data_IF_016033667097
#
_entry.id   IF_016033667097
#
_cell.length_a   1.000
_cell.length_b   1.000
_cell.length_c   1.000
_cell.angle_alpha   90.00
_cell.angle_beta   90.00
_cell.angle_gamma   90.00
#
_symmetry.space_group_name_H-M   'P 1'
#
loop_
_entity.id
_entity.type
_entity.pdbx_description
1 polymer ?
#
# COMPACT_ATOMS: atom_id res chain seq x y z
N UNK A 1 -0.06 0.40 21.50
CA UNK A 1 -0.12 -0.91 22.26
C UNK A 1 -1.21 -1.50 22.81
N UNK A 2 -2.03 -3.14 23.14
CA UNK A 2 -2.84 -3.27 24.07
C UNK A 2 -2.16 -4.45 24.21
N UNK A 3 -2.51 -5.49 25.56
CA UNK A 3 -2.43 -6.80 25.98
C UNK A 3 -3.70 -7.51 25.38
N UNK A 4 -3.45 -9.27 25.28
CA UNK A 4 -4.67 -9.54 24.67
C UNK A 4 -4.77 -10.72 25.73
N UNK A 5 -6.07 -11.51 26.34
CA UNK A 5 -5.96 -12.14 27.22
C UNK A 5 -6.53 -13.52 26.02
N UNK A 6 -6.28 -14.81 27.18
CA UNK A 6 -6.32 -16.09 26.97
C UNK A 6 -7.45 -15.73 25.40
N UNK A 7 -8.74 -15.61 25.56
CA UNK A 7 -10.08 -15.75 24.45
C UNK A 7 -9.75 -15.01 23.41
N UNK A 8 -8.90 -13.56 23.58
CA UNK A 8 -8.70 -12.94 22.11
C UNK A 8 -7.45 -13.38 21.65
N UNK A 9 -6.80 -14.53 22.25
CA UNK A 9 -5.45 -14.83 21.45
C UNK A 9 -5.99 -16.42 20.99
N UNK A 10 -6.63 -16.82 21.40
CA UNK A 10 -7.31 -17.96 20.42
C UNK A 10 -8.32 -17.33 19.45
N UNK A 11 -9.26 -16.30 19.46
CA UNK A 11 -9.86 -15.95 18.54
C UNK A 11 -8.79 -15.21 17.49
N UNK A 12 -7.52 -14.59 17.75
CA UNK A 12 -6.60 -14.02 16.36
C UNK A 12 -5.68 -15.10 15.80
N UNK A 13 -5.70 -16.84 16.77
CA UNK A 13 -4.74 -17.53 15.70
C UNK A 13 -5.68 -18.19 15.31
N UNK A 14 -7.09 -18.44 15.80
CA UNK A 14 -8.16 -18.85 14.81
C UNK A 14 -7.72 -18.36 13.18
N UNK A 15 -8.11 -16.44 13.35
CA UNK A 15 -7.98 -16.11 11.94
C UNK A 15 -6.39 -16.13 11.67
N UNK A 16 -5.37 -16.16 12.10
CA UNK A 16 -3.86 -16.23 11.60
C UNK A 16 -3.88 -17.54 10.91
N UNK A 17 -4.63 -18.53 11.36
CA UNK A 17 -4.38 -19.83 10.87
C UNK A 17 -5.28 -20.32 9.63
N UNK A 18 -6.18 -19.68 9.70
CA UNK A 18 -7.37 -19.51 8.22
C UNK A 18 -6.08 -18.76 6.85
N UNK A 19 -5.99 -17.37 7.21
CA UNK A 19 -4.71 -16.86 6.71
C UNK A 19 -3.45 -17.31 6.17
N UNK A 20 -2.97 -18.53 6.81
CA UNK A 20 -1.72 -18.95 6.48
C UNK A 20 -2.15 -19.93 5.69
N UNK A 21 -3.12 -20.86 6.02
CA UNK A 21 -3.54 -21.99 5.08
C UNK A 21 -3.80 -21.30 3.38
N UNK A 22 -4.15 -20.53 3.52
CA UNK A 22 -4.67 -20.19 2.17
C UNK A 22 -3.29 -18.94 1.95
N UNK A 23 -2.76 -18.57 2.22
CA UNK A 23 -0.98 -18.29 1.47
C UNK A 23 -0.39 -19.37 1.28
N UNK A 24 -0.45 -20.77 2.18
CA UNK A 24 0.03 -21.95 1.40
C UNK A 24 -0.54 -22.60 0.46
N UNK A 25 -1.95 -22.33 0.29
CA UNK A 25 -3.13 -22.79 -0.60
C UNK A 25 -2.62 -22.55 -2.09
N UNK A 26 -2.45 -21.04 -1.56
CA UNK A 26 -1.72 -20.33 -3.05
C UNK A 26 -0.22 -20.26 -3.50
N UNK A 27 0.52 -21.21 -2.97
CA UNK A 27 1.67 -20.77 -3.64
C UNK A 27 2.82 -20.18 -2.55
N UNK A 28 2.72 -19.21 -1.27
CA UNK A 28 2.95 -18.44 -1.16
C UNK A 28 4.08 -19.31 0.03
N UNK A 29 5.70 -18.71 0.53
CA UNK A 29 6.06 -19.39 1.70
C UNK A 29 6.61 -18.47 2.21
N UNK A 30 6.39 -19.01 4.17
CA UNK A 30 6.57 -18.12 5.00
C UNK A 30 8.45 -17.58 4.78
N UNK A 31 8.44 -16.02 5.08
CA UNK A 31 9.46 -15.21 5.96
C UNK A 31 9.01 -14.21 6.93
N UNK A 32 10.52 -14.52 7.69
CA UNK A 32 10.23 -14.04 8.95
C UNK A 32 11.45 -12.88 8.83
N UNK A 33 11.62 -11.35 8.69
CA UNK A 33 12.37 -10.59 9.51
C UNK A 33 12.37 -9.75 10.88
N UNK A 34 13.83 -9.69 10.97
CA UNK A 34 14.24 -8.78 12.24
C UNK A 34 12.84 -7.58 12.79
N UNK A 35 12.44 -7.41 14.18
CA UNK A 35 11.64 -6.25 14.09
C UNK A 35 12.14 -4.93 14.13
N UNK A 36 13.24 -4.95 14.19
CA UNK A 36 14.11 -3.87 13.89
C UNK A 36 15.44 -3.66 12.96
N UNK A 37 15.54 -2.88 11.86
CA UNK A 37 16.41 -2.15 10.86
C UNK A 37 17.20 -1.41 11.09
N UNK A 38 18.12 -1.34 10.56
CA UNK A 38 19.05 -0.25 11.08
C UNK A 38 18.32 0.87 10.04
N UNK A 39 18.68 2.32 10.60
CA UNK A 39 17.81 3.04 10.89
C UNK A 39 17.96 4.03 8.72
N UNK A 40 19.20 3.88 8.80
CA UNK A 40 19.20 3.99 7.13
C UNK A 40 19.12 3.26 6.09
N UNK A 41 17.91 2.24 6.53
CA UNK A 41 17.26 1.12 5.76
C UNK A 41 16.30 1.17 5.86
N UNK A 42 15.37 2.08 6.45
CA UNK A 42 13.99 2.32 6.75
C UNK A 42 13.70 3.82 6.65
N UNK A 43 14.40 5.05 6.90
CA UNK A 43 14.77 6.12 6.20
C UNK A 43 14.90 6.67 5.20
N UNK A 44 14.50 7.85 4.43
CA UNK A 44 13.72 7.77 3.00
C UNK A 44 13.61 7.31 2.36
N UNK A 45 12.41 6.43 2.61
CA UNK A 45 11.82 5.42 1.88
C UNK A 45 10.12 5.57 2.21
N UNK A 46 9.96 6.24 3.19
CA UNK A 46 8.00 5.98 3.51
C UNK A 46 7.80 8.25 3.72
N UNK A 47 8.35 8.73 2.60
CA UNK A 47 8.47 9.99 2.53
C UNK A 47 8.41 10.96 3.92
N UNK A 48 8.10 12.16 3.98
CA UNK A 48 8.49 12.75 5.52
C UNK A 48 7.16 12.99 6.49
N UNK A 49 6.13 12.09 5.99
CA UNK A 49 5.44 12.45 6.88
C UNK A 49 5.42 10.47 7.45
N UNK A 50 5.41 9.84 6.81
CA UNK A 50 5.65 8.16 7.45
C UNK A 50 7.19 8.32 8.45
N UNK A 51 8.52 8.62 7.77
CA UNK A 51 9.55 9.31 8.70
C UNK A 51 8.89 9.70 10.21
N UNK A 52 8.38 10.41 10.49
CA UNK A 52 7.84 11.17 11.47
C UNK A 52 6.97 10.18 12.93
N UNK A 53 6.61 8.77 11.68
CA UNK A 53 5.99 7.44 12.29
C UNK A 53 6.80 6.39 12.52
N UNK A 54 8.01 6.26 12.74
CA UNK A 54 8.79 5.46 12.76
C UNK A 54 9.46 5.69 14.06
N UNK A 55 9.58 4.39 14.67
CA UNK A 55 9.97 4.31 16.36
C UNK A 55 11.85 4.51 16.22
N UNK A 56 12.60 5.22 16.74
CA UNK A 56 14.15 5.01 16.13
C UNK A 56 14.19 4.39 18.00
N UNK A 57 15.42 3.69 17.83
CA UNK A 57 15.88 3.29 19.18
C UNK A 57 17.41 3.61 19.08
N UNK A 58 17.71 3.91 20.00
CA UNK A 58 19.19 4.70 20.52
C UNK A 58 20.09 3.79 20.49
N UNK A 59 21.46 4.19 20.10
CA UNK A 59 22.11 2.63 20.39
C UNK A 59 22.45 2.14 21.47
N UNK A 60 23.01 1.05 21.81
CA UNK A 60 23.22 0.55 22.96
C UNK A 60 24.46 0.69 23.73
N UNK A 61 24.18 0.90 24.78
CA UNK A 61 25.45 1.38 25.88
C UNK A 61 25.36 3.17 26.09
N UNK A 62 26.69 3.80 25.94
CA UNK A 62 26.56 5.13 25.93
C UNK A 62 26.25 5.50 24.86
N UNK A 63 25.06 5.95 24.50
CA UNK A 63 24.43 6.45 23.29
C UNK A 63 25.10 8.19 22.84
N UNK A 64 25.59 8.38 23.71
CA UNK A 64 25.92 9.90 23.44
C UNK A 64 27.67 10.04 23.50
N UNK A 65 28.49 8.64 23.38
CA UNK A 65 30.11 8.95 23.30
C UNK A 65 30.27 9.60 21.97
N UNK A 66 29.61 9.51 21.03
CA UNK A 66 29.85 10.06 20.05
C UNK A 66 29.14 11.40 19.65
N UNK A 67 29.02 12.23 21.00
CA UNK A 67 28.20 13.51 20.71
C UNK A 67 28.82 14.44 21.90
N UNK A 68 29.56 15.58 21.84
CA UNK A 68 29.31 16.46 22.76
C UNK A 68 28.41 16.85 23.25
N UNK A 69 27.97 17.03 24.73
CA UNK A 69 27.06 17.37 25.55
C UNK A 69 26.29 18.54 25.34
N UNK A 70 27.50 19.57 25.05
CA UNK A 70 27.30 20.88 25.10
C UNK A 70 26.75 21.27 23.78
N UNK A 71 27.04 20.63 22.53
CA UNK A 71 26.47 20.76 21.40
C UNK A 71 25.15 20.31 20.84
N UNK A 72 24.43 19.42 22.20
CA UNK A 72 23.48 18.77 21.75
C UNK A 72 22.07 20.30 21.54
N UNK A 73 22.33 21.10 22.65
CA UNK A 73 21.39 22.35 22.86
C UNK A 73 21.58 22.61 21.57
N UNK A 74 22.00 22.96 20.84
CA UNK A 74 22.33 23.62 19.27
C UNK A 74 22.09 23.09 17.90
N UNK A 75 21.99 21.35 17.98
CA UNK A 75 21.48 20.83 17.15
C UNK A 75 20.32 20.76 16.53
N UNK A 76 20.33 20.39 15.34
CA UNK A 76 18.84 20.38 14.86
C UNK A 76 18.25 18.46 14.76
N UNK A 77 17.28 18.56 15.20
CA UNK A 77 16.79 16.82 15.50
C UNK A 77 17.49 16.08 14.38
N UNK A 78 17.57 16.42 12.94
CA UNK A 78 18.22 16.13 12.15
C UNK A 78 19.62 15.61 12.39
N UNK A 79 20.53 16.62 12.96
CA UNK A 79 22.00 15.97 12.93
C UNK A 79 21.97 15.93 14.14
N UNK A 80 21.19 15.74 15.49
CA UNK A 80 21.39 14.85 16.20
C UNK A 80 21.07 13.50 16.30
N UNK A 81 19.71 13.16 15.15
CA UNK A 81 19.28 11.80 15.65
C UNK A 81 20.10 10.29 14.70
N UNK A 82 20.87 10.81 13.96
CA UNK A 82 22.17 9.84 13.03
C UNK A 82 23.18 10.11 13.98
N UNK A 83 23.18 10.46 15.04
CA UNK A 83 24.48 10.04 16.24
C UNK A 83 24.64 9.40 17.10
N UNK A 84 22.76 9.25 17.56
CA UNK A 84 22.04 8.60 18.75
C UNK A 84 21.66 7.36 18.87
N UNK A 85 20.83 7.40 17.07
CA UNK A 85 19.89 6.52 16.63
C UNK A 85 20.72 5.15 15.33
N UNK A 86 20.72 3.97 15.63
CA UNK A 86 21.56 3.49 14.51
C UNK A 86 20.29 2.20 13.85
N UNK A 87 19.11 2.14 15.28
CA UNK A 87 18.38 1.47 14.21
C UNK A 87 17.15 1.81 14.71
N UNK A 88 16.13 1.42 13.98
CA UNK A 88 14.15 1.85 14.15
C UNK A 88 13.43 0.67 14.14
N UNK A 89 12.76 0.42 15.48
CA UNK A 89 11.50 -0.51 14.79
C UNK A 89 10.63 -0.45 13.02
N UNK A 90 10.69 -1.99 12.86
CA UNK A 90 10.14 -1.65 11.08
C UNK A 90 8.54 -1.18 11.21
N UNK A 91 8.50 -0.55 10.35
CA UNK A 91 7.39 0.61 9.67
C UNK A 91 6.09 -0.28 9.15
N UNK A 92 6.92 -1.34 8.45
CA UNK A 92 5.67 -2.34 7.15
C UNK A 92 6.57 -3.66 7.47
N UNK A 93 6.12 -4.12 6.36
CA UNK A 93 7.10 -5.40 6.34
C UNK A 93 7.60 -5.58 4.84
N UNK A 94 7.18 -4.41 3.90
CA UNK A 94 7.55 -4.22 2.61
C UNK A 94 9.15 -3.65 2.52
N UNK A 95 9.36 -2.91 3.28
CA UNK A 95 11.02 -2.49 2.78
C UNK A 95 12.08 -3.79 3.81
N UNK A 96 11.21 -4.59 4.89
CA UNK A 96 12.48 -5.10 5.72
C UNK A 96 12.48 -6.11 4.14
N UNK A 97 11.35 -6.65 3.43
CA UNK A 97 11.47 -7.75 2.60
C UNK A 97 12.29 -7.40 1.26
N UNK A 98 11.94 -6.09 0.93
CA UNK A 98 13.28 -5.76 0.02
C UNK A 98 14.59 -5.86 0.02
N UNK A 99 14.96 -5.48 1.41
CA UNK A 99 16.08 -5.98 2.18
C UNK A 99 16.50 -7.45 1.82
N UNK A 100 15.68 -7.79 2.34
CA UNK A 100 15.85 -9.85 2.58
C UNK A 100 15.97 -10.16 1.18
N UNK A 101 15.07 -9.44 -0.09
CA UNK A 101 15.31 -10.15 -1.33
C UNK A 101 16.88 -10.00 -1.67
N UNK A 102 17.18 -8.36 -1.68
CA UNK A 102 18.81 -8.00 -2.02
C UNK A 102 19.64 -9.21 -1.68
N UNK A 103 19.70 -9.53 -0.44
CA UNK A 103 20.70 -10.52 0.59
C UNK A 103 20.80 -11.63 0.05
N UNK A 104 19.57 -12.24 0.02
CA UNK A 104 19.31 -13.46 -0.78
C UNK A 104 19.04 -13.41 -2.33
N UNK A 105 19.39 -12.88 -2.95
CA UNK A 105 18.89 -12.71 -4.12
C UNK A 105 19.69 -14.03 -5.04
N UNK A 106 20.27 -14.58 -4.59
CA UNK A 106 21.29 -15.51 -4.99
C UNK A 106 20.76 -17.28 -4.79
N UNK A 107 19.59 -16.89 -3.99
CA UNK A 107 19.46 -18.40 -3.26
C UNK A 107 17.65 -18.17 -3.59
N UNK A 108 17.02 -17.06 -4.26
CA UNK A 108 15.51 -17.06 -4.09
C UNK A 108 15.75 -17.15 -5.81
N UNK A 109 14.36 -18.37 -5.90
CA UNK A 109 13.82 -18.75 -6.93
C UNK A 109 12.36 -17.85 -7.26
N UNK A 110 13.08 -17.40 -9.09
CA UNK A 110 11.88 -16.07 -9.49
C UNK A 110 10.72 -16.99 -10.63
N UNK A 111 9.77 -16.77 -10.09
CA UNK A 111 8.95 -15.99 -9.64
C UNK A 111 8.68 -16.09 -7.95
N UNK A 112 8.99 -15.62 -7.16
CA UNK A 112 9.20 -15.68 -5.70
C UNK A 112 7.96 -15.15 -4.96
N UNK A 113 7.17 -16.17 -4.38
CA UNK A 113 5.79 -15.49 -3.43
C UNK A 113 6.04 -15.95 -2.03
N UNK A 114 5.99 -14.99 -1.28
CA UNK A 114 6.64 -14.83 -0.06
C UNK A 114 5.23 -14.75 0.71
N UNK A 115 4.80 -14.89 2.34
CA UNK A 115 3.67 -14.29 2.81
C UNK A 115 4.59 -14.00 3.80
N UNK A 116 4.45 -13.27 5.02
CA UNK A 116 4.82 -12.76 6.47
C UNK A 116 3.42 -12.26 7.40
N UNK A 117 3.88 -12.60 8.66
CA UNK A 117 2.80 -12.35 9.60
C UNK A 117 3.51 -11.94 10.67
N UNK A 118 3.58 -10.54 10.99
CA UNK A 118 4.25 -10.29 11.88
C UNK A 118 4.48 -8.91 12.61
N UNK A 119 4.64 -8.37 13.68
CA UNK A 119 4.23 -7.41 14.41
C UNK A 119 4.77 -6.08 13.41
N UNK A 120 4.49 -4.87 13.56
CA UNK A 120 5.04 -3.79 12.74
C UNK A 120 4.66 -2.17 14.02
N UNK A 121 5.36 -1.36 13.93
CA UNK A 121 5.11 -0.42 14.65
C UNK A 121 4.90 1.00 14.01
N UNK A 122 4.07 1.94 14.50
CA UNK A 122 3.67 3.12 13.80
C UNK A 122 3.69 3.93 15.01
N UNK A 123 4.34 5.06 15.04
CA UNK A 123 3.92 6.04 16.11
C UNK A 123 2.34 7.07 15.98
N UNK A 124 1.99 6.43 15.07
CA UNK A 124 0.17 7.55 15.02
C UNK A 124 -0.78 7.96 16.09
N UNK A 125 -1.79 8.11 16.26
CA UNK A 125 -2.08 8.88 17.54
C UNK A 125 -3.07 7.97 17.95
N UNK A 126 -3.29 7.14 18.96
CA UNK A 126 -4.00 6.06 19.10
C UNK A 126 -5.41 6.81 19.30
N UNK A 127 -6.33 5.78 18.08
CA UNK A 127 -7.40 6.02 18.23
C UNK A 127 -8.77 4.52 18.05
N UNK A 128 -9.70 4.58 18.08
CA UNK A 128 -9.99 3.09 17.85
C UNK A 128 -10.45 2.49 16.93
N UNK A 129 -9.60 1.19 16.87
CA UNK A 129 -8.77 0.53 15.91
C UNK A 129 -7.90 0.85 15.13
N UNK A 130 -7.12 1.93 16.32
CA UNK A 130 -5.38 2.15 15.68
C UNK A 130 -4.65 1.98 16.64
N UNK A 131 -3.19 1.02 16.27
CA UNK A 131 -2.78 0.85 17.74
C UNK A 131 -1.28 1.27 16.59
N UNK A 132 -0.36 1.31 18.12
CA UNK A 132 1.04 1.95 17.66
C UNK A 132 1.41 0.51 17.11
N UNK A 133 1.80 -0.60 17.91
CA UNK A 133 2.04 -2.11 17.54
C UNK A 133 0.37 -2.80 16.74
N UNK A 134 0.40 -3.47 15.90
CA UNK A 134 -0.14 -4.38 15.41
C UNK A 134 0.42 -5.49 14.39
N UNK A 135 -0.16 -6.66 14.22
CA UNK A 135 -0.04 -7.50 12.83
C UNK A 135 -0.42 -7.18 12.06
N UNK A 136 0.68 -7.51 10.71
CA UNK A 136 0.03 -7.23 9.49
C UNK A 136 0.48 -8.50 8.90
N UNK A 137 -0.42 -8.91 8.20
CA UNK A 137 -0.27 -10.33 7.35
C UNK A 137 -0.30 -9.61 5.41
N UNK A 138 0.94 -9.58 5.24
CA UNK A 138 0.88 -9.60 3.87
C UNK A 138 1.67 -10.97 2.97
N UNK A 139 1.51 -10.42 2.07
CA UNK A 139 1.80 -11.35 0.93
C UNK A 139 2.30 -10.93 -0.34
N UNK A 140 3.69 -11.04 -1.25
CA UNK A 140 4.12 -10.25 -2.11
C UNK A 140 4.53 -11.25 -3.02
N UNK A 141 4.74 -11.38 -4.23
CA UNK A 141 5.26 -11.73 -5.34
C UNK A 141 6.27 -10.53 -6.32
N UNK A 142 7.43 -11.07 -6.50
CA UNK A 142 8.56 -10.62 -7.21
C UNK A 142 8.69 -11.19 -7.85
N UNK A 143 9.36 -10.65 -9.37
CA UNK A 143 9.99 -11.39 -10.57
C UNK A 143 9.04 -11.92 -11.80
N UNK A 144 8.02 -11.36 -11.65
CA UNK A 144 6.61 -12.02 -12.82
C UNK A 144 6.25 -10.64 -12.85
N UNK A 145 5.80 -9.73 -14.00
CA UNK A 145 4.56 -9.09 -14.93
C UNK A 145 3.69 -9.82 -15.14
N UNK A 146 3.35 -10.66 -15.28
CA UNK A 146 2.05 -11.43 -15.48
C UNK A 146 0.84 -10.52 -14.51
N UNK A 147 -0.32 -10.45 -15.40
CA UNK A 147 -1.44 -10.00 -14.64
C UNK A 147 -2.34 -11.09 -13.53
N UNK A 148 -1.77 -12.04 -14.17
CA UNK A 148 -2.31 -13.58 -13.20
C UNK A 148 -1.95 -13.43 -11.96
N UNK A 149 -0.73 -12.61 -11.14
CA UNK A 149 -0.44 -12.41 -9.92
C UNK A 149 -1.59 -11.59 -9.24
N UNK A 150 -2.00 -10.91 -10.36
CA UNK A 150 -3.51 -9.82 -10.14
C UNK A 150 -4.48 -10.70 -9.06
N UNK A 151 -4.98 -11.47 -10.45
CA UNK A 151 -5.74 -12.58 -10.04
C UNK A 151 -5.68 -13.91 -9.13
N UNK A 152 -4.58 -14.20 -9.14
CA UNK A 152 -4.24 -14.62 -7.60
C UNK A 152 -4.21 -14.24 -6.31
N UNK A 153 -4.06 -12.67 -5.91
CA UNK A 153 -4.61 -12.32 -5.19
C UNK A 153 -5.80 -12.14 -4.79
N UNK A 154 -6.64 -11.67 -5.67
CA UNK A 154 -8.09 -11.22 -5.71
C UNK A 154 -9.02 -12.57 -5.21
N UNK A 155 -8.59 -13.87 -6.31
CA UNK A 155 -9.08 -15.45 -5.20
C UNK A 155 -8.69 -15.74 -4.14
N UNK A 156 -7.19 -15.35 -3.63
CA UNK A 156 -6.62 -15.24 -2.31
C UNK A 156 -7.38 -14.38 -1.18
N UNK A 157 -8.14 -13.78 -1.77
CA UNK A 157 -8.58 -12.55 -0.54
C UNK A 157 -10.16 -12.91 -0.58
N UNK A 158 -11.15 -13.41 -1.97
CA UNK A 158 -12.00 -13.95 -1.66
C UNK A 158 -11.83 -15.46 -0.99
N UNK A 159 -10.91 -16.23 -1.03
CA UNK A 159 -10.76 -17.76 -0.31
C UNK A 159 -10.88 -17.83 1.13
N UNK A 160 -9.96 -16.45 1.63
CA UNK A 160 -9.59 -15.69 3.13
C UNK A 160 -11.70 -15.71 3.57
N UNK A 161 -11.60 -14.68 2.68
CA UNK A 161 -12.99 -14.38 3.85
C UNK A 161 -13.90 -15.16 3.40
N UNK A 162 -13.97 -16.06 2.53
CA UNK A 162 -15.30 -17.41 2.39
C UNK A 162 -14.67 -18.21 3.86
N UNK A 163 -13.62 -18.58 3.85
CA UNK A 163 -12.76 -19.71 5.04
C UNK A 163 -13.45 -19.14 6.51
N UNK A 164 -13.56 -17.49 6.57
CA UNK A 164 -13.68 -16.73 7.54
C UNK A 164 -15.11 -16.79 7.50
N UNK A 165 -15.94 -16.74 6.69
CA UNK A 165 -17.21 -17.07 6.55
C UNK A 165 -18.00 -15.64 6.90
N UNK A 166 -17.43 -14.24 6.26
CA UNK A 166 -17.66 -13.19 6.20
C UNK A 166 -18.24 -13.43 4.89
N UNK A 167 -19.65 -13.11 4.88
CA UNK A 167 -20.45 -12.92 3.84
C UNK A 167 -20.58 -11.47 3.77
N UNK A 168 -20.70 -10.75 2.14
CA UNK A 168 -20.82 -9.41 1.45
C UNK A 168 -19.74 -8.88 1.56
N UNK A 169 -18.50 -9.62 1.46
CA UNK A 169 -17.11 -8.33 1.66
C UNK A 169 -17.13 -8.11 0.28
N UNK A 170 -17.00 -6.98 -0.68
CA UNK A 170 -16.43 -6.60 -1.67
C UNK A 170 -15.46 -6.15 -1.92
N UNK A 171 -14.86 -7.02 -2.98
CA UNK A 171 -13.08 -6.35 -3.38
C UNK A 171 -13.61 -5.42 -4.36
N UNK A 172 -12.51 -4.02 -3.85
CA UNK A 172 -13.10 -2.96 -4.91
C UNK A 172 -11.35 -3.23 -5.54
N UNK A 173 -11.29 -2.72 -7.19
CA UNK A 173 -10.01 -3.06 -7.96
C UNK A 173 -10.43 -1.74 -8.48
N UNK A 174 -8.71 -1.15 -8.65
CA UNK A 174 -8.75 0.19 -9.46
C UNK A 174 -7.36 -0.09 -10.40
N UNK A 175 -7.43 0.46 -11.43
CA UNK A 175 -5.75 0.48 -12.12
C UNK A 175 -5.61 2.20 -12.15
N UNK A 176 -3.72 1.92 -12.04
CA UNK A 176 -3.55 3.54 -12.16
C UNK A 176 -3.59 4.68 -13.27
N UNK A 177 -3.74 3.04 -14.55
CA UNK A 177 -3.78 3.26 -15.93
C UNK A 177 -5.10 4.37 -16.18
N UNK A 178 -6.12 4.00 -15.57
CA UNK A 178 -7.32 4.77 -15.76
C UNK A 178 -7.27 5.85 -14.98
N UNK A 179 -6.66 6.35 -14.17
CA UNK A 179 -6.88 7.77 -13.55
C UNK A 179 -5.90 8.28 -14.61
N UNK A 180 -4.53 7.92 -15.44
CA UNK A 180 -3.57 8.78 -16.16
C UNK A 180 -4.43 8.68 -17.46
N UNK A 181 -5.48 7.93 -17.71
CA UNK A 181 -6.33 8.04 -19.11
C UNK A 181 -7.11 9.37 -18.93
N UNK A 182 -8.05 9.35 -17.86
CA UNK A 182 -8.91 10.27 -17.36
C UNK A 182 -8.16 11.60 -17.30
N UNK A 183 -6.85 11.64 -16.81
CA UNK A 183 -6.27 12.99 -17.26
C UNK A 183 -5.89 13.48 -18.23
N UNK A 184 -5.54 12.32 -19.17
CA UNK A 184 -4.96 12.51 -20.63
C UNK A 184 -6.62 13.39 -21.87
N UNK A 185 -7.94 12.28 -21.21
CA UNK A 185 -8.85 12.81 -22.09
C UNK A 185 -9.08 14.41 -21.39
N UNK A 186 -8.67 14.79 -20.48
CA UNK A 186 -9.64 15.90 -19.55
C UNK A 186 -8.17 17.11 -19.85
N UNK A 187 -7.44 17.01 -20.26
CA UNK A 187 -6.09 17.87 -20.41
C UNK A 187 -5.43 18.13 -19.05
N UNK A 188 -5.50 17.49 -18.34
CA UNK A 188 -5.18 17.59 -16.73
C UNK A 188 -4.03 17.38 -15.65
N UNK A 189 -2.87 16.44 -16.82
CA UNK A 189 -2.00 15.26 -16.66
C UNK A 189 -1.41 16.66 -15.30
N UNK A 190 -1.51 17.89 -15.33
CA UNK A 190 -0.65 18.49 -14.04
C UNK A 190 -1.31 18.55 -13.02
N UNK A 191 -2.46 18.14 -12.93
CA UNK A 191 -3.37 17.62 -12.03
C UNK A 191 -3.52 16.28 -11.12
N UNK A 192 -2.74 15.43 -11.36
CA UNK A 192 -3.05 14.16 -11.79
C UNK A 192 -3.48 14.09 -9.81
N UNK A 193 -2.38 13.89 -9.24
CA UNK A 193 -1.90 14.01 -7.81
C UNK A 193 -2.90 15.23 -6.87
N UNK A 194 -3.69 15.52 -7.73
CA UNK A 194 -4.97 16.73 -6.63
C UNK A 194 -6.07 15.65 -7.36
N UNK A 195 -6.20 15.03 -8.08
CA UNK A 195 -7.47 14.34 -8.74
C UNK A 195 -6.85 13.19 -7.86
N UNK A 196 -6.12 12.80 -7.69
CA UNK A 196 -6.17 10.93 -6.82
C UNK A 196 -6.34 10.92 -5.44
N UNK A 197 -5.70 12.04 -4.98
CA UNK A 197 -6.10 12.99 -3.49
C UNK A 197 -7.42 13.18 -3.31
N UNK A 198 -8.39 13.07 -4.33
CA UNK A 198 -10.04 14.17 -3.96
C UNK A 198 -10.49 12.34 -4.34
N UNK A 199 -10.13 12.12 -5.21
CA UNK A 199 -10.66 10.51 -5.57
C UNK A 199 -11.02 9.23 -4.30
N UNK A 200 -9.81 9.27 -3.44
CA UNK A 200 -9.38 8.56 -2.65
C UNK A 200 -10.29 9.01 -1.31
N UNK A 201 -11.14 10.24 -1.26
CA UNK A 201 -12.11 10.64 -0.80
C UNK A 201 -13.61 10.41 -0.39
N UNK A 202 -13.74 9.39 -1.82
CA UNK A 202 -15.19 9.21 -2.53
C UNK A 202 -15.94 8.20 -1.23
N UNK A 203 -15.12 7.08 -0.87
CA UNK A 203 -15.37 6.74 0.43
C UNK A 203 -16.40 7.14 1.47
N UNK A 204 -15.39 8.52 1.71
CA UNK A 204 -15.71 8.90 3.48
C UNK A 204 -16.39 10.40 3.36
N UNK A 205 -16.60 11.18 2.20
CA UNK A 205 -17.31 12.51 1.45
C UNK A 205 -18.36 12.14 0.68
N UNK A 206 -19.11 12.88 0.78
CA UNK A 206 -20.43 12.81 -0.23
C UNK A 206 -19.60 13.43 -1.63
N UNK A 207 -20.33 12.72 -2.69
CA UNK A 207 -19.81 13.36 -4.15
C UNK A 207 -19.48 15.12 -4.32
N UNK A 208 -20.49 15.88 -3.94
CA UNK A 208 -20.60 17.21 -4.47
C UNK A 208 -20.02 17.55 -3.53
N UNK A 209 -19.53 17.06 -2.15
CA UNK A 209 -17.78 17.83 -1.59
C UNK A 209 -16.74 17.56 -2.40
N UNK A 210 -16.46 16.31 -2.80
CA UNK A 210 -15.37 16.00 -3.51
C UNK A 210 -15.56 16.57 -4.88
N UNK A 211 -16.34 17.10 -5.72
CA UNK A 211 -16.40 17.80 -6.57
C UNK A 211 -15.89 19.02 -6.40
N UNK A 212 -16.86 19.77 -5.41
CA UNK A 212 -16.41 21.42 -5.20
C UNK A 212 -14.73 21.55 -4.39
N UNK A 213 -14.52 20.94 -3.67
CA UNK A 213 -12.66 20.44 -3.68
C UNK A 213 -11.73 20.36 -4.80
N UNK A 214 -12.56 19.46 -6.08
CA UNK A 214 -11.83 19.19 -7.12
C UNK A 214 -11.63 20.88 -8.13
N UNK A 215 -12.84 21.59 -7.94
CA UNK A 215 -12.78 22.80 -8.49
C UNK A 215 -12.26 23.79 -8.25
N UNK A 216 -12.00 23.84 -6.49
CA UNK A 216 -10.88 24.55 -5.85
C UNK A 216 -9.63 24.29 -6.11
N UNK A 217 -9.42 22.74 -6.64
CA UNK A 217 -7.71 22.79 -6.77
C UNK A 217 -7.70 22.95 -8.30
N UNK A 218 -8.88 23.71 -9.24
CA UNK A 218 -8.56 24.46 -10.83
C UNK A 218 -9.07 23.52 -11.39
N UNK A 219 -9.92 22.60 -11.33
CA UNK A 219 -10.73 22.07 -12.48
C UNK A 219 -11.39 22.59 -12.71
N UNK A 220 -11.89 22.43 -14.10
CA UNK A 220 -13.20 23.32 -14.87
C UNK A 220 -14.56 22.28 -14.14
N UNK A 221 -15.64 23.18 -14.36
CA UNK A 221 -16.83 22.49 -13.73
C UNK A 221 -17.11 20.94 -14.64
N UNK A 222 -17.25 21.46 -16.05
CA UNK A 222 -17.42 20.32 -16.48
C UNK A 222 -16.60 19.29 -17.16
N UNK A 223 -15.23 19.45 -16.71
CA UNK A 223 -14.23 18.07 -16.85
C UNK A 223 -14.76 17.60 -15.62
N UNK A 224 -14.95 18.24 -14.41
CA UNK A 224 -15.48 17.40 -12.65
C UNK A 224 -16.69 16.42 -12.93
N UNK A 225 -17.74 17.35 -13.61
CA UNK A 225 -18.88 16.23 -14.56
C UNK A 225 -18.75 14.80 -14.99
N UNK A 226 -17.95 15.29 -16.60
CA UNK A 226 -17.34 14.31 -17.21
C UNK A 226 -16.65 13.27 -16.40
N UNK A 227 -15.45 13.53 -15.55
CA UNK A 227 -15.06 12.90 -14.63
C UNK A 227 -15.69 11.71 -13.60
N UNK A 228 -16.77 12.66 -12.92
CA UNK A 228 -17.58 11.58 -11.98
C UNK A 228 -18.48 10.90 -13.23
N UNK A 229 -19.10 10.94 -14.33
CA UNK A 229 -19.91 10.28 -14.94
C UNK A 229 -18.47 8.99 -15.44
N UNK A 230 -17.27 9.25 -15.64
CA UNK A 230 -16.68 8.39 -16.31
C UNK A 230 -16.49 7.31 -14.99
N UNK A 231 -16.60 7.82 -13.73
CA UNK A 231 -16.17 7.04 -12.35
C UNK A 231 -17.55 6.10 -12.41
N UNK A 232 -18.71 6.89 -12.55
CA UNK A 232 -19.86 6.28 -12.40
C UNK A 232 -20.06 5.03 -13.64
N UNK A 233 -19.44 5.43 -14.93
CA UNK A 233 -19.95 4.19 -15.56
C UNK A 233 -18.84 3.21 -15.47
N UNK A 234 -17.59 3.53 -14.72
CA UNK A 234 -16.67 2.21 -14.42
C UNK A 234 -16.93 1.38 -13.49
N UNK A 235 -18.16 1.77 -12.76
CA UNK A 235 -18.71 0.62 -12.13
C UNK A 235 -19.13 -0.29 -12.25
N UNK A 236 -20.01 -0.50 -13.44
CA UNK A 236 -20.69 -1.67 -14.00
C UNK A 236 -19.36 -1.79 -15.35
N UNK A 237 -18.29 -2.17 -15.11
CA UNK A 237 -17.63 -2.01 -16.50
C UNK A 237 -17.77 -2.21 -17.81
N UNK A 238 -18.57 -3.71 -17.90
CA UNK A 238 -18.34 -5.02 -18.69
C UNK A 238 -19.55 -4.13 -19.23
N UNK A 239 -21.26 -3.69 -18.54
CA UNK A 239 -22.08 -3.28 -19.18
C UNK A 239 -21.83 -2.25 -20.36
N UNK A 240 -21.14 -1.40 -19.55
CA UNK A 240 -20.82 0.48 -20.33
C UNK A 240 -19.67 0.41 -21.06
N UNK A 241 -19.13 -0.67 -21.43
CA UNK A 241 -17.71 -1.20 -21.96
C UNK A 241 -17.44 -0.18 -22.89
N UNK A 242 -18.47 -0.31 -24.27
CA UNK A 242 -18.37 0.52 -25.65
C UNK A 242 -18.58 1.81 -25.07
N UNK A 243 -19.81 2.46 -24.06
CA UNK A 243 -19.68 4.16 -23.96
C UNK A 243 -18.31 4.37 -23.26
N UNK A 244 -17.77 2.98 -22.35
CA UNK A 244 -15.88 4.10 -21.84
C UNK A 244 -15.26 3.87 -23.10
N UNK A 245 -15.75 2.85 -24.01
CA UNK A 245 -14.56 3.36 -24.96
C UNK A 245 -14.77 4.27 -25.69
N UNK A 246 -15.46 5.07 -26.02
CA UNK A 246 -15.76 6.15 -26.65
C UNK A 246 -15.66 7.57 -25.94
N UNK A 247 -15.62 7.37 -24.33
CA UNK A 247 -14.69 8.14 -23.49
C UNK A 247 -13.07 8.46 -24.02
N UNK A 248 -13.07 6.88 -23.72
CA UNK A 248 -10.87 6.89 -24.24
C UNK A 248 -10.35 7.17 -25.31
N UNK A 249 -11.56 7.19 -26.48
CA UNK A 249 -10.78 6.87 -27.78
C UNK A 249 -9.73 7.79 -28.04
N UNK A 250 -9.46 8.62 -27.51
CA UNK A 250 -8.62 9.78 -27.88
C UNK A 250 -7.35 9.82 -27.14
N UNK A 251 -7.38 8.76 -25.63
CA UNK A 251 -6.00 8.16 -25.58
C UNK A 251 -5.55 7.42 -25.62
N UNK A 252 -3.88 7.06 -25.98
CA UNK A 252 -3.28 6.15 -26.25
C UNK A 252 -3.60 5.01 -24.99
N UNK A 253 -3.52 5.35 -23.77
CA UNK A 253 -3.44 4.70 -22.26
C UNK A 253 -4.72 4.26 -22.66
N UNK A 254 -5.58 5.06 -22.37
CA UNK A 254 -7.32 4.56 -22.39
C UNK A 254 -7.41 3.71 -23.16
N UNK A 255 -7.06 3.57 -24.76
CA UNK A 255 -7.06 2.37 -25.48
C UNK A 255 -6.88 1.18 -25.27
N UNK A 256 -5.52 1.06 -24.25
CA UNK A 256 -4.58 -0.04 -23.53
C UNK A 256 -5.56 -0.94 -22.47
N UNK A 257 -6.49 -0.23 -21.98
CA UNK A 257 -7.55 -0.83 -21.14
C UNK A 257 -8.94 -1.92 -21.03
N UNK A 258 -8.85 -1.70 -22.68
CA UNK A 258 -9.38 -2.81 -23.15
C UNK A 258 -9.30 -3.18 -24.23
N UNK A 259 -8.16 -2.72 -24.93
CA UNK A 259 -7.85 -4.22 -26.09
C UNK A 259 -6.53 -4.56 -25.45
N UNK A 260 -6.55 -5.98 -24.10
CA UNK A 260 -6.09 -6.14 -23.82
C UNK A 260 -5.70 -7.30 -24.43
N UNK A 261 -4.97 -7.49 -25.81
CA UNK A 261 -4.40 -8.29 -26.82
C UNK A 261 -3.47 -9.40 -25.98
N UNK A 262 -4.47 -10.36 -25.47
CA UNK A 262 -3.50 -11.86 -25.08
C UNK A 262 -2.69 -12.28 -26.21
N UNK A 263 -2.66 -11.38 -27.19
CA UNK A 263 -1.60 -11.72 -28.53
C UNK A 263 -0.49 -11.56 -28.83
N UNK A 264 0.08 -9.90 -27.71
CA UNK A 264 1.42 -9.92 -27.63
C UNK A 264 1.88 -10.29 -26.71
N UNK A 265 1.82 -11.38 -26.11
CA UNK A 265 2.56 -11.91 -25.01
C UNK A 265 3.34 -13.28 -25.73
N UNK A 266 3.50 -13.17 -26.90
CA UNK A 266 4.06 -14.07 -27.85
C UNK A 266 5.45 -13.46 -28.58
N UNK A 267 6.60 -13.03 -27.50
CA UNK A 267 7.89 -12.74 -28.33
C UNK A 267 8.46 -12.51 -27.15
#
# INVERSE_FOLDING_TARGET
>A
TRDFNSEELYKRNYIINIIKDNFLRFGFNPIETPSFERSETLLGKYGQEGERLIFKILKSGDFLNDTNVDEIKELKYSDLSPKIVDKALRYDLTVPFARYVVQNQNNITIPFKRYQIQNVWRADRPQKGRFREFLQCDADVIGSKSLMQEIDFISLFDSVFSDLKLSGCQIKINTRKLLIAICDIFDCQDKFTALTNQLDKLDKLDNEVVKANLIKAGFKQNVVNSIFDVIELSKNFTDNLELLKSYFKSSEIGCLLYTSDAADDSG
#
